data_IF_784044312015
#
_entry.id   IF_784044312015
#
_cell.length_a   1.000
_cell.length_b   1.000
_cell.length_c   1.000
_cell.angle_alpha   90.00
_cell.angle_beta   90.00
_cell.angle_gamma   90.00
#
_symmetry.space_group_name_H-M   'P 1'
#
loop_
_entity.id
_entity.type
_entity.pdbx_description
1 polymer ?
#
# COMPACT_ATOMS: atom_id res chain seq x y z
N UNK A 1 20.89 -1.39 30.11
CA UNK A 1 20.11 -2.34 30.68
C UNK A 1 18.74 -2.05 30.86
N UNK A 2 17.61 -2.58 29.77
CA UNK A 2 16.43 -2.09 30.19
C UNK A 2 15.37 -2.82 31.31
N UNK A 3 16.59 -3.81 31.95
CA UNK A 3 15.33 -3.94 33.05
C UNK A 3 15.91 -2.81 34.48
N UNK A 4 16.82 -2.48 34.14
CA UNK A 4 16.55 -1.14 35.42
C UNK A 4 15.36 -0.50 35.42
N UNK A 5 14.80 -0.91 34.53
CA UNK A 5 12.99 0.24 34.56
C UNK A 5 12.08 -0.38 35.37
N UNK A 6 12.05 -1.80 35.49
CA UNK A 6 11.43 -2.82 36.28
C UNK A 6 11.86 -2.61 37.65
N UNK A 7 13.11 -2.05 38.06
CA UNK A 7 13.50 -1.66 39.41
C UNK A 7 12.47 -0.19 40.14
N UNK A 8 12.28 0.77 39.51
CA UNK A 8 11.62 1.83 39.66
C UNK A 8 10.28 1.88 39.67
N UNK A 9 9.60 2.46 40.95
CA UNK A 9 8.50 2.41 40.94
C UNK A 9 7.75 3.58 40.06
N UNK A 10 8.28 4.67 39.54
CA UNK A 10 8.25 4.91 38.01
C UNK A 10 9.11 5.39 37.24
N UNK A 11 9.51 4.19 35.93
CA UNK A 11 10.09 3.70 35.23
C UNK A 11 10.75 4.82 34.25
N UNK A 12 10.14 6.19 34.81
CA UNK A 12 10.64 7.25 33.65
C UNK A 12 11.55 7.99 34.56
N UNK A 13 12.02 7.48 36.08
CA UNK A 13 12.71 8.65 36.91
C UNK A 13 14.32 7.12 36.69
N UNK A 14 13.85 6.49 36.00
CA UNK A 14 15.20 5.63 35.64
C UNK A 14 16.01 6.13 34.94
N UNK A 15 17.74 5.42 35.27
CA UNK A 15 18.72 5.90 34.09
C UNK A 15 18.70 5.59 32.45
N UNK A 16 17.58 4.84 32.58
CA UNK A 16 16.97 4.78 31.05
C UNK A 16 15.91 4.89 30.84
N UNK A 17 15.26 5.60 31.24
CA UNK A 17 14.11 6.21 31.36
C UNK A 17 13.40 6.78 29.99
N UNK A 18 14.51 7.08 28.98
CA UNK A 18 14.30 7.99 27.83
C UNK A 18 14.01 6.97 26.77
N UNK A 19 13.67 5.52 27.40
CA UNK A 19 13.55 4.59 26.42
C UNK A 19 12.03 4.76 26.28
N UNK A 20 11.33 5.07 27.21
CA UNK A 20 9.62 5.45 27.31
C UNK A 20 9.36 6.65 26.48
N UNK A 21 10.28 7.94 25.91
CA UNK A 21 9.99 8.82 25.62
C UNK A 21 9.17 8.57 24.51
N UNK A 22 8.36 9.17 23.64
CA UNK A 22 7.57 9.42 22.24
C UNK A 22 8.14 9.19 20.99
N UNK A 23 9.67 9.63 21.26
CA UNK A 23 11.06 9.93 20.32
C UNK A 23 11.33 8.56 20.00
N UNK A 24 11.84 7.70 21.19
CA UNK A 24 12.12 6.38 20.81
C UNK A 24 10.97 5.62 20.40
N UNK A 25 9.93 5.28 21.01
CA UNK A 25 8.89 4.56 20.62
C UNK A 25 8.57 4.67 19.59
N UNK A 26 8.65 5.80 18.71
CA UNK A 26 8.47 5.97 17.60
C UNK A 26 9.76 5.16 16.53
N UNK A 27 10.63 5.56 17.06
CA UNK A 27 11.35 4.57 16.00
C UNK A 27 11.62 3.44 16.48
N UNK A 28 11.30 2.88 17.66
CA UNK A 28 11.06 1.28 17.52
C UNK A 28 10.60 0.65 16.87
N UNK A 29 8.92 1.43 16.52
CA UNK A 29 7.58 1.52 16.20
C UNK A 29 7.81 0.82 14.29
N UNK A 30 8.55 1.92 13.60
CA UNK A 30 9.20 1.71 12.36
C UNK A 30 9.80 0.73 12.38
N UNK A 31 11.21 0.60 12.99
CA UNK A 31 12.32 -0.74 13.10
C UNK A 31 11.32 -2.09 12.94
N UNK A 32 10.35 -2.27 13.96
CA UNK A 32 9.50 -3.37 14.13
C UNK A 32 8.92 -3.57 12.78
N UNK A 33 8.34 -2.20 12.34
CA UNK A 33 7.13 -2.06 10.85
C UNK A 33 7.78 -2.45 10.04
N UNK A 34 9.54 -2.25 9.51
CA UNK A 34 9.79 -2.62 8.69
C UNK A 34 10.65 -3.52 8.99
N UNK A 35 10.85 -4.65 9.91
CA UNK A 35 11.22 -6.11 10.29
C UNK A 35 10.05 -6.77 10.09
N UNK A 36 8.73 -6.46 10.28
CA UNK A 36 7.30 -7.38 9.97
C UNK A 36 7.53 -7.46 8.23
N UNK A 37 7.47 -6.05 7.37
CA UNK A 37 6.90 -5.87 6.14
C UNK A 37 8.06 -6.71 5.59
N UNK A 38 9.18 -6.56 6.12
CA UNK A 38 10.36 -7.21 5.13
C UNK A 38 10.42 -8.77 5.42
N UNK A 39 9.74 -9.18 6.22
CA UNK A 39 9.37 -10.71 7.06
C UNK A 39 8.44 -11.03 6.20
N UNK A 40 7.31 -10.33 5.79
CA UNK A 40 6.30 -10.84 4.93
C UNK A 40 6.46 -11.51 3.78
N UNK A 41 6.10 -12.94 3.73
CA UNK A 41 6.40 -13.55 2.29
C UNK A 41 5.52 -12.67 1.34
N UNK A 42 4.20 -12.69 2.02
CA UNK A 42 2.89 -12.43 0.85
C UNK A 42 3.17 -10.56 0.45
N UNK A 43 4.20 -10.10 0.90
CA UNK A 43 4.51 -8.68 0.78
C UNK A 43 5.14 -8.60 -0.48
N UNK A 44 5.98 -9.74 -1.04
CA UNK A 44 7.00 -9.66 -2.04
C UNK A 44 6.39 -9.93 -3.77
N UNK A 45 5.09 -10.65 -3.08
CA UNK A 45 4.24 -10.95 -4.71
C UNK A 45 3.23 -9.87 -4.76
N UNK A 46 2.58 -8.89 -3.87
CA UNK A 46 1.72 -7.86 -4.02
C UNK A 46 2.68 -6.78 -4.58
N UNK A 47 3.71 -6.48 -5.26
CA UNK A 47 3.99 -4.95 -6.25
C UNK A 47 2.81 -4.87 -6.82
N UNK A 48 1.56 -5.13 -7.16
CA UNK A 48 0.89 -5.12 -7.73
C UNK A 48 -0.51 -5.46 -6.67
N UNK A 49 -1.47 -4.03 -6.74
CA UNK A 49 -2.83 -4.51 -6.23
C UNK A 49 -3.69 -5.12 -6.51
N UNK A 50 -4.37 -6.12 -6.01
CA UNK A 50 -5.20 -6.91 -6.27
C UNK A 50 -6.54 -6.45 -7.81
N UNK A 51 -6.32 -4.90 -7.63
CA UNK A 51 -7.35 -4.24 -8.66
C UNK A 51 -6.35 -4.54 -9.69
N UNK A 52 -5.28 -3.67 -9.50
CA UNK A 52 -4.37 -3.89 -11.18
C UNK A 52 -4.33 -4.85 -11.43
N UNK A 53 -4.30 -6.18 -10.83
CA UNK A 53 -4.52 -7.53 -11.86
C UNK A 53 -5.22 -8.01 -11.91
N UNK A 54 -6.64 -7.62 -11.36
CA UNK A 54 -7.92 -7.62 -12.05
C UNK A 54 -8.21 -6.98 -13.57
N UNK A 55 -7.85 -5.64 -13.01
CA UNK A 55 -7.39 -4.77 -14.67
C UNK A 55 -6.74 -5.38 -15.81
N UNK A 56 -5.64 -6.10 -15.31
CA UNK A 56 -4.95 -6.09 -16.50
C UNK A 56 -5.34 -8.02 -16.95
N UNK A 57 -5.96 -8.73 -16.23
CA UNK A 57 -6.99 -9.87 -16.82
C UNK A 57 -8.16 -9.00 -17.52
N UNK A 58 -8.64 -8.18 -17.14
CA UNK A 58 -9.50 -7.73 -17.95
C UNK A 58 -9.58 -7.02 -19.08
N UNK A 59 -7.93 -6.57 -19.32
CA UNK A 59 -7.43 -5.84 -20.55
C UNK A 59 -7.24 -7.17 -21.49
N UNK A 60 -6.28 -8.17 -20.99
CA UNK A 60 -6.02 -9.14 -21.81
C UNK A 60 -7.13 -10.07 -22.33
N UNK A 61 -8.08 -10.66 -21.57
CA UNK A 61 -9.78 -11.50 -21.64
C UNK A 61 -10.18 -10.21 -23.24
N UNK A 62 -10.73 -8.70 -22.84
CA UNK A 62 -10.83 -8.44 -23.94
C UNK A 62 -10.11 -8.01 -25.30
N UNK A 63 -8.86 -8.07 -25.54
CA UNK A 63 -7.65 -7.98 -26.55
C UNK A 63 -7.91 -9.17 -27.29
N UNK A 64 -7.89 -10.43 -26.37
CA UNK A 64 -8.29 -11.78 -26.85
C UNK A 64 -9.95 -11.87 -27.79
N UNK A 65 -11.11 -11.29 -26.83
CA UNK A 65 -12.01 -11.64 -27.73
C UNK A 65 -11.91 -10.47 -29.26
N UNK A 66 -11.23 -9.68 -29.15
CA UNK A 66 -11.14 -8.54 -29.93
C UNK A 66 -10.24 -9.59 -31.15
N UNK A 67 -9.61 -10.60 -30.46
CA UNK A 67 -8.61 -11.34 -31.74
C UNK A 67 -9.72 -12.28 -32.22
N UNK A 68 -10.58 -12.75 -31.78
CA UNK A 68 -11.49 -13.65 -32.22
C UNK A 68 -12.19 -13.21 -33.16
N UNK A 69 -12.54 -11.58 -32.87
CA UNK A 69 -13.39 -11.43 -34.17
C UNK A 69 -12.55 -10.14 -35.04
N UNK A 70 -11.45 -10.93 -35.27
CA UNK A 70 -10.71 -9.93 -36.78
C UNK A 70 -10.70 -8.93 -36.40
N UNK A 71 -9.90 -8.46 -35.15
CA UNK A 71 -9.73 -7.03 -34.29
C UNK A 71 -11.29 -6.44 -34.33
N UNK A 72 -12.64 -6.98 -34.65
CA UNK A 72 -13.64 -6.32 -35.04
C UNK A 72 -14.24 -5.67 -32.94
N UNK A 73 -14.45 -4.90 -32.49
CA UNK A 73 -14.89 -4.48 -30.96
C UNK A 73 -14.26 -3.09 -30.76
N UNK A 74 -14.73 -2.74 -29.12
CA UNK A 74 -13.86 -1.78 -28.83
C UNK A 74 -12.80 -2.21 -27.76
N UNK A 75 -11.79 -1.52 -27.66
CA UNK A 75 -10.60 -1.60 -27.17
C UNK A 75 -10.73 -0.62 -25.72
N UNK A 76 -10.48 -1.50 -24.79
CA UNK A 76 -10.71 -1.27 -23.12
C UNK A 76 -9.32 -0.44 -23.17
N UNK A 77 -8.92 1.10 -23.28
CA UNK A 77 -8.04 1.66 -22.61
C UNK A 77 -8.33 2.35 -21.11
N UNK A 78 -7.71 1.79 -20.37
CA UNK A 78 -7.85 2.38 -18.79
C UNK A 78 -7.40 3.82 -18.91
N UNK A 79 -6.17 4.28 -19.86
CA UNK A 79 -5.98 5.61 -19.49
C UNK A 79 -7.13 7.07 -20.70
N UNK A 80 -7.94 5.85 -21.40
CA UNK A 80 -8.83 7.08 -22.24
C UNK A 80 -10.05 6.80 -21.40
N UNK A 81 -10.35 5.75 -20.62
CA UNK A 81 -11.64 6.25 -19.29
C UNK A 81 -11.22 7.35 -18.24
N UNK A 82 -10.26 7.13 -17.50
CA UNK A 82 -9.62 7.86 -16.46
C UNK A 82 -9.47 9.40 -17.01
N UNK A 83 -9.24 9.59 -17.94
CA UNK A 83 -9.27 11.18 -18.89
C UNK A 83 -10.75 11.46 -19.30
N UNK A 84 -11.74 10.86 -19.70
CA UNK A 84 -12.95 10.91 -19.92
C UNK A 84 -13.50 11.04 -18.43
N UNK A 85 -13.68 10.37 -17.65
CA UNK A 85 -14.07 10.22 -16.29
C UNK A 85 -13.98 12.00 -15.62
N UNK A 86 -13.01 12.12 -15.59
CA UNK A 86 -11.91 13.35 -14.86
C UNK A 86 -12.68 14.50 -15.62
N UNK A 87 -12.83 14.77 -17.25
CA UNK A 87 -13.63 15.68 -17.90
C UNK A 87 -14.93 15.60 -17.35
N UNK A 88 -15.85 14.91 -17.26
CA UNK A 88 -17.23 15.02 -16.62
C UNK A 88 -16.97 14.99 -15.21
N UNK A 89 -16.22 15.20 -14.15
CA UNK A 89 -15.76 15.63 -12.90
C UNK A 89 -16.13 16.93 -13.05
N UNK A 90 -15.01 17.56 -13.54
CA UNK A 90 -15.01 19.36 -14.02
C UNK A 90 -16.23 19.82 -14.39
N UNK A 91 -17.29 18.88 -15.41
CA UNK A 91 -18.30 19.44 -16.03
C UNK A 91 -19.53 19.81 -15.31
N UNK A 92 -19.05 18.65 -13.68
CA UNK A 92 -20.27 18.64 -12.31
C UNK A 92 -20.41 20.24 -11.71
N UNK A 93 -18.63 20.46 -11.82
CA UNK A 93 -18.80 21.55 -10.44
C UNK A 93 -18.81 23.17 -11.14
N UNK A 94 -19.44 23.22 -12.49
CA UNK A 94 -19.76 24.63 -12.59
C UNK A 94 -21.39 24.87 -13.06
#
# INVERSE_FOLDING_TARGET
DCFALLVYERPQESNVGYFLEASQREVVADAVNAAVLSTNPKHKDRLYSHLETLLRQLMACCLEQRLLNDGQGESLSLNRLLKNNNCKRIKKSD
#
